data_IF_123926071662
#
_entry.id   IF_123926071662
#
_cell.length_a   1.000
_cell.length_b   1.000
_cell.length_c   1.000
_cell.angle_alpha   90.00
_cell.angle_beta   90.00
_cell.angle_gamma   90.00
#
_symmetry.space_group_name_H-M   'P 1'
#
loop_
_entity.id
_entity.type
_entity.pdbx_description
1 polymer ?
#
# COMPACT_ATOMS: atom_id res chain seq x y z
N UNK A 1 7.27 -21.80 -12.95
CA UNK A 1 5.92 -21.43 -14.24
C UNK A 1 6.93 -21.57 -15.61
N UNK A 2 6.90 -22.52 -16.65
CA UNK A 2 7.27 -22.61 -17.74
C UNK A 2 7.00 -21.21 -18.40
N UNK A 3 7.35 -20.46 -18.41
CA UNK A 3 6.49 -18.48 -19.54
C UNK A 3 7.08 -19.00 -21.03
N UNK A 4 7.38 -19.97 -21.06
CA UNK A 4 8.41 -20.13 -22.07
C UNK A 4 7.59 -20.97 -23.13
N UNK A 5 6.56 -21.96 -23.02
CA UNK A 5 6.12 -23.27 -23.59
C UNK A 5 4.71 -23.11 -23.36
N UNK A 6 4.04 -22.18 -22.73
CA UNK A 6 2.22 -22.20 -22.53
C UNK A 6 1.67 -21.02 -23.72
N UNK A 7 0.34 -21.29 -24.10
CA UNK A 7 -0.31 -20.53 -24.68
C UNK A 7 -0.15 -19.37 -24.14
N UNK A 8 0.71 -17.94 -24.31
CA UNK A 8 0.75 -16.92 -24.13
C UNK A 8 -0.40 -16.53 -23.71
N UNK A 9 -1.36 -16.20 -24.69
CA UNK A 9 -2.78 -15.94 -24.14
C UNK A 9 -3.08 -16.19 -22.80
N UNK A 10 -3.37 -17.50 -22.57
CA UNK A 10 -4.03 -18.07 -21.84
C UNK A 10 -3.29 -17.40 -20.58
N UNK A 11 -1.93 -17.64 -20.21
CA UNK A 11 -1.65 -16.95 -19.29
C UNK A 11 -1.77 -15.75 -19.44
N UNK A 12 -1.72 -14.66 -20.03
CA UNK A 12 -1.84 -13.34 -19.53
C UNK A 12 -3.18 -12.85 -19.77
N UNK A 13 -4.49 -13.26 -20.35
CA UNK A 13 -6.12 -13.31 -19.51
C UNK A 13 -5.82 -13.67 -18.30
N UNK A 14 -5.10 -15.07 -17.84
CA UNK A 14 -5.11 -15.30 -16.11
C UNK A 14 -4.59 -14.17 -15.11
N UNK A 15 -3.40 -13.32 -16.02
CA UNK A 15 -2.93 -12.60 -14.78
C UNK A 15 -3.94 -11.20 -14.94
N UNK A 16 -4.18 -10.97 -15.68
CA UNK A 16 -4.61 -9.44 -16.16
C UNK A 16 -6.27 -10.07 -15.37
N UNK A 17 -6.83 -10.77 -15.44
CA UNK A 17 -8.03 -10.84 -14.95
C UNK A 17 -7.41 -10.83 -13.09
N UNK A 18 -6.63 -11.76 -12.48
CA UNK A 18 -6.57 -11.85 -11.36
C UNK A 18 -6.00 -10.46 -10.88
N UNK A 19 -5.30 -9.21 -11.39
CA UNK A 19 -5.08 -7.81 -11.81
C UNK A 19 -6.00 -7.06 -11.26
N UNK A 20 -6.95 -7.33 -12.57
CA UNK A 20 -8.09 -6.52 -12.94
C UNK A 20 -9.36 -6.60 -11.60
N UNK A 21 -9.30 -7.95 -10.92
CA UNK A 21 -10.16 -8.49 -9.89
C UNK A 21 -9.45 -7.44 -8.66
N UNK A 22 -8.57 -7.57 -8.75
CA UNK A 22 -7.56 -6.94 -7.17
C UNK A 22 -7.76 -5.22 -7.24
N UNK A 23 -7.76 -4.39 -8.45
CA UNK A 23 -8.07 -2.98 -8.68
C UNK A 23 -9.77 -2.80 -8.60
N UNK A 24 -10.37 -3.85 -9.53
CA UNK A 24 -11.59 -3.79 -8.79
C UNK A 24 -12.36 -3.60 -7.55
N UNK A 25 -11.65 -4.62 -6.66
CA UNK A 25 -12.14 -4.83 -4.84
C UNK A 25 -11.87 -3.38 -4.55
N UNK A 26 -10.11 -2.89 -4.48
CA UNK A 26 -9.39 -1.64 -3.76
C UNK A 26 -10.46 -0.47 -3.91
N UNK A 27 -10.61 -0.78 -5.19
CA UNK A 27 -11.75 0.73 -5.90
C UNK A 27 -13.35 0.82 -5.20
N UNK A 28 -13.72 -0.45 -5.09
CA UNK A 28 -15.47 -0.56 -4.29
C UNK A 28 -14.52 -0.35 -2.97
N UNK A 29 -13.77 -1.30 -2.06
CA UNK A 29 -13.74 -0.45 -0.88
C UNK A 29 -13.48 1.23 -0.61
N UNK A 30 -12.33 1.88 -1.64
CA UNK A 30 -12.50 2.99 -1.35
C UNK A 30 -13.06 3.95 -1.16
N UNK A 31 -14.60 3.36 -2.36
CA UNK A 31 -15.98 4.16 -2.62
C UNK A 31 -16.55 3.57 -1.28
N UNK A 32 -16.93 2.81 -0.70
CA UNK A 32 -17.92 2.32 0.19
C UNK A 32 -17.20 2.83 1.61
N UNK A 33 -15.72 3.69 1.78
CA UNK A 33 -15.21 3.96 2.69
C UNK A 33 -15.39 5.53 2.64
N UNK A 34 -15.30 6.16 1.52
CA UNK A 34 -15.86 7.45 1.31
C UNK A 34 -17.12 7.36 1.45
N UNK A 35 -18.15 6.85 1.23
CA UNK A 35 -19.95 6.82 1.78
C UNK A 35 -19.46 6.76 2.57
N UNK A 36 -19.04 6.05 3.58
CA UNK A 36 -19.51 5.62 5.40
C UNK A 36 -18.54 6.69 6.04
N UNK A 37 -17.83 7.16 5.54
CA UNK A 37 -17.69 8.22 6.44
C UNK A 37 -17.74 9.99 6.04
N UNK A 38 -18.74 10.03 4.93
CA UNK A 38 -19.51 11.29 4.27
C UNK A 38 -20.95 11.37 4.87
N UNK A 39 -21.60 10.06 5.51
CA UNK A 39 -22.52 9.93 6.00
C UNK A 39 -22.80 10.10 7.37
N UNK A 40 -21.46 9.11 8.15
CA UNK A 40 -21.67 8.58 9.42
C UNK A 40 -20.61 10.01 10.27
N UNK A 41 -20.28 10.72 9.62
CA UNK A 41 -19.46 11.96 10.39
C UNK A 41 -19.89 13.70 9.66
N UNK A 42 -20.39 13.45 8.86
CA UNK A 42 -21.32 14.63 7.86
C UNK A 42 -20.49 16.15 7.67
N UNK A 43 -19.95 17.26 7.38
CA UNK A 43 -19.08 18.05 7.50
C UNK A 43 -18.01 17.74 8.21
N UNK A 44 -17.83 17.34 9.42
CA UNK A 44 -16.60 17.40 10.28
C UNK A 44 -15.84 16.37 9.92
N UNK A 45 -16.35 15.06 9.38
CA UNK A 45 -15.96 14.09 8.72
C UNK A 45 -14.79 14.01 7.41
N UNK A 46 -15.91 15.28 6.27
CA UNK A 46 -14.64 15.16 5.33
C UNK A 46 -13.75 16.69 5.51
N UNK A 47 -13.84 17.00 6.99
CA UNK A 47 -12.97 18.41 7.26
C UNK A 47 -11.89 16.90 8.03
N UNK A 48 -12.09 16.45 8.96
CA UNK A 48 -10.85 15.48 9.13
C UNK A 48 -10.26 14.44 7.82
N UNK A 49 -10.46 14.27 6.82
CA UNK A 49 -10.40 13.46 6.12
C UNK A 49 -9.11 14.56 5.26
N UNK A 50 -9.23 15.67 5.18
CA UNK A 50 -8.40 16.91 4.83
C UNK A 50 -7.74 16.81 5.37
N UNK A 51 -7.64 17.14 6.91
CA UNK A 51 -6.61 16.91 7.22
C UNK A 51 -5.46 15.60 7.91
N UNK A 52 -5.69 15.14 7.38
CA UNK A 52 -5.30 13.34 7.05
C UNK A 52 -4.68 13.35 5.91
N UNK A 53 -4.89 13.94 4.61
CA UNK A 53 -4.50 13.59 3.51
C UNK A 53 -2.90 13.76 2.88
N UNK A 54 -2.40 15.01 3.74
CA UNK A 54 -1.35 15.29 3.42
C UNK A 54 -0.42 13.74 4.27
N UNK A 55 -1.23 13.14 5.12
CA UNK A 55 -0.30 12.42 5.95
C UNK A 55 -0.41 10.95 5.38
N UNK A 56 -1.17 11.14 4.80
CA UNK A 56 -1.89 9.70 3.91
C UNK A 56 -0.79 9.89 2.58
N UNK A 57 -0.49 10.66 1.74
CA UNK A 57 0.32 10.63 0.97
C UNK A 57 1.91 10.62 1.03
N UNK A 58 2.18 10.87 2.46
CA UNK A 58 3.47 10.80 2.52
C UNK A 58 3.23 8.85 2.74
N UNK A 59 2.50 8.13 3.61
CA UNK A 59 2.27 6.83 3.88
C UNK A 59 2.25 6.08 2.43
N UNK A 60 1.71 6.97 1.67
CA UNK A 60 1.32 6.20 0.43
C UNK A 60 2.45 5.96 -0.69
N UNK A 61 3.14 6.95 -0.68
CA UNK A 61 4.38 7.10 -1.43
C UNK A 61 5.68 6.34 -0.76
N UNK A 62 5.75 6.06 0.45
CA UNK A 62 6.57 5.55 1.01
C UNK A 62 5.86 3.78 0.30
N UNK A 63 5.10 3.90 0.94
CA UNK A 63 4.35 1.93 1.06
C UNK A 63 5.18 1.68 -1.03
N UNK A 64 4.58 2.49 -1.97
CA UNK A 64 5.11 2.73 -2.90
C UNK A 64 6.15 2.34 -3.55
N UNK A 65 7.46 3.07 -2.54
CA UNK A 65 8.45 3.05 -2.70
C UNK A 65 9.09 1.41 -2.45
N UNK A 66 8.41 1.56 -1.31
CA UNK A 66 9.25 -0.26 -0.58
C UNK A 66 8.46 -1.20 -1.13
N UNK A 67 7.44 -1.16 -1.85
CA UNK A 67 6.81 -2.24 -2.45
C UNK A 67 7.15 -2.45 -3.90
N UNK A 68 7.06 -1.70 -4.60
CA UNK A 68 7.46 -1.63 -5.49
C UNK A 68 8.93 -1.27 -5.84
N UNK A 69 10.22 -0.74 -5.25
CA UNK A 69 11.37 -0.98 -5.39
C UNK A 69 12.13 -2.49 -4.68
N UNK A 70 11.36 -2.74 -3.41
CA UNK A 70 11.44 -3.90 -3.48
C UNK A 70 11.28 -5.11 -3.81
N UNK A 71 10.43 -5.08 -4.87
CA UNK A 71 9.97 -5.88 -5.66
C UNK A 71 10.89 -5.84 -7.14
N UNK A 72 10.91 -4.69 -7.64
CA UNK A 72 11.87 -4.37 -8.60
C UNK A 72 13.65 -5.16 -8.26
N UNK A 73 13.81 -4.59 -7.10
CA UNK A 73 15.13 -5.18 -6.60
C UNK A 73 15.55 -6.32 -6.14
N UNK A 74 14.63 -7.45 -6.23
CA UNK A 74 14.46 -8.86 -5.43
C UNK A 74 14.19 -9.66 -7.52
N UNK A 75 13.40 -8.76 -8.35
CA UNK A 75 13.80 -9.17 -9.49
C UNK A 75 14.97 -9.21 -10.21
N UNK A 76 15.79 -7.85 -9.70
CA UNK A 76 16.98 -7.73 -10.38
C UNK A 76 18.05 -9.03 -9.87
N UNK A 77 17.70 -9.19 -8.65
CA UNK A 77 18.96 -10.41 -8.04
C UNK A 77 18.47 -11.67 -8.32
N UNK A 78 17.22 -12.06 -8.91
CA UNK A 78 16.94 -12.87 -9.34
C UNK A 78 16.83 -13.29 -10.83
N UNK A 79 17.32 -12.51 -11.21
CA UNK A 79 17.33 -12.29 -12.89
C UNK A 79 19.10 -12.34 -12.74
N UNK A 80 19.49 -12.30 -12.04
CA UNK A 80 21.51 -12.57 -12.35
C UNK A 80 21.64 -13.63 -11.05
N UNK A 81 20.44 -14.33 -10.84
CA UNK A 81 20.73 -16.23 -10.38
C UNK A 81 21.32 -16.00 -9.21
N UNK A 82 21.12 -15.13 -8.21
CA UNK A 82 21.53 -15.02 -7.10
C UNK A 82 20.66 -14.82 -6.09
N UNK A 83 19.68 -15.87 -6.12
CA UNK A 83 18.16 -16.08 -5.40
C UNK A 83 18.30 -15.68 -3.92
N UNK A 84 19.16 -16.23 -3.10
CA UNK A 84 19.63 -15.98 -1.67
C UNK A 84 19.78 -13.88 -1.24
N UNK A 85 20.14 -13.39 -2.47
CA UNK A 85 20.75 -12.19 -1.76
C UNK A 85 18.98 -11.66 -2.40
N UNK A 86 18.48 -11.84 -3.71
CA UNK A 86 17.06 -11.22 -3.55
C UNK A 86 16.27 -11.25 -2.61
N UNK A 87 16.17 -12.55 -1.87
CA UNK A 87 15.08 -12.47 -0.92
C UNK A 87 15.32 -11.64 0.41
N UNK A 88 16.97 -11.83 0.70
CA UNK A 88 17.58 -10.77 1.99
C UNK A 88 16.76 -9.30 1.90
N UNK A 89 16.79 -8.94 0.71
CA UNK A 89 16.53 -7.43 0.26
C UNK A 89 15.04 -6.98 0.18
N UNK A 90 14.11 -8.21 -0.30
CA UNK A 90 13.02 -7.87 -0.10
C UNK A 90 12.31 -8.25 1.10
N UNK A 91 12.97 -9.15 2.67
CA UNK A 91 13.21 -9.23 3.60
C UNK A 91 13.38 -8.18 4.71
N UNK A 92 14.35 -7.36 4.01
CA UNK A 92 14.81 -5.62 4.99
C UNK A 92 14.08 -4.79 4.13
N UNK A 93 13.30 -5.31 2.84
CA UNK A 93 12.30 -4.05 2.83
C UNK A 93 11.08 -4.34 3.68
N UNK A 94 10.67 -5.36 3.98
CA UNK A 94 9.66 -5.52 4.58
C UNK A 94 9.23 -4.90 5.72
N UNK A 95 10.81 -5.38 6.84
CA UNK A 95 11.40 -5.17 7.83
C UNK A 95 11.21 -3.37 8.16
N UNK A 96 11.52 -2.76 7.08
CA UNK A 96 11.75 -1.42 6.75
C UNK A 96 10.09 -0.62 6.97
N UNK A 97 9.17 -1.25 5.84
CA UNK A 97 8.24 -0.92 6.04
C UNK A 97 7.30 -0.64 7.37
N UNK A 98 7.23 -2.14 7.87
CA UNK A 98 6.94 -2.84 9.20
C UNK A 98 7.22 -1.53 10.29
N UNK A 99 8.40 -1.21 10.58
CA UNK A 99 9.26 -0.16 11.03
C UNK A 99 8.36 0.94 10.96
N UNK A 100 8.63 1.62 9.79
CA UNK A 100 8.02 3.05 9.70
C UNK A 100 6.31 3.14 9.05
N UNK A 101 5.82 2.16 9.39
CA UNK A 101 4.44 2.31 9.29
C UNK A 101 4.16 2.23 11.29
N UNK A 102 4.57 1.54 12.01
CA UNK A 102 4.64 1.75 13.64
C UNK A 102 4.87 3.03 14.12
N UNK A 103 6.14 3.58 13.28
CA UNK A 103 6.71 4.83 13.78
C UNK A 103 5.56 6.09 12.93
N UNK A 104 5.18 6.16 11.83
CA UNK A 104 3.88 7.01 11.29
C UNK A 104 2.90 6.67 12.16
N UNK A 105 2.30 5.36 12.29
CA UNK A 105 1.30 5.42 12.83
C UNK A 105 1.08 6.22 14.66
N UNK A 106 2.35 5.89 15.09
CA UNK A 106 2.93 6.49 16.33
C UNK A 106 2.58 7.85 16.20
N UNK A 107 3.09 8.13 14.93
CA UNK A 107 2.81 10.29 14.63
C UNK A 107 1.46 10.52 14.20
N UNK A 108 0.67 9.63 13.92
CA UNK A 108 -0.63 9.49 13.87
C UNK A 108 -1.63 10.14 15.21
N UNK A 109 -1.25 8.83 16.13
CA UNK A 109 -1.56 8.73 17.39
C UNK A 109 -1.26 9.81 17.84
N UNK A 110 -0.46 10.27 17.99
CA UNK A 110 0.24 11.78 18.79
C UNK A 110 -0.41 12.42 18.34
N UNK A 111 -0.58 12.82 16.95
CA UNK A 111 -1.39 13.77 16.32
C UNK A 111 -2.42 14.03 16.70
N UNK A 112 -3.33 13.03 16.91
CA UNK A 112 -5.08 12.90 16.99
C UNK A 112 -4.96 13.13 18.85
N UNK A 113 -4.26 12.67 19.70
CA UNK A 113 -4.11 12.67 20.87
C UNK A 113 -4.07 14.34 21.30
N UNK A 114 -3.50 14.57 20.79
CA UNK A 114 -3.03 16.21 21.08
C UNK A 114 -4.14 17.52 20.52
N UNK A 115 -4.86 16.80 19.03
CA UNK A 115 -5.95 17.38 18.53
C UNK A 115 -6.86 17.17 19.64
N UNK A 116 -7.06 15.87 20.17
CA UNK A 116 -8.23 16.21 21.66
C UNK A 116 -7.95 17.06 22.81
N UNK A 117 -6.78 17.23 22.73
CA UNK A 117 -6.24 18.11 24.12
C UNK A 117 -6.82 19.77 23.59
N UNK A 118 -6.58 20.34 22.24
CA UNK A 118 -7.23 21.95 22.41
C UNK A 118 -7.94 21.87 21.77
N UNK A 119 -9.09 20.93 21.89
CA UNK A 119 -10.73 20.82 21.63
C UNK A 119 -11.58 21.43 23.18
N UNK A 120 -10.64 21.66 23.96
CA UNK A 120 -11.45 21.91 24.94
C UNK A 120 -11.62 22.74 26.22
#
# INVERSE_FOLDING_TARGET
>A
MDLLKGNLKKIYFKYLFASFGSALIVSVYSLVDCVMVGQYEGPDGVAALATVAPVWNIIYSLGLLFGIGGSVLMSAAKGAGDERRGNSFYTMAFIGISFLDKICGAAVCVRAVFGRLYTK
#
